data_IF_896093485501
#
_entry.id   IF_896093485501
#
_cell.length_a   1.000
_cell.length_b   1.000
_cell.length_c   1.000
_cell.angle_alpha   90.00
_cell.angle_beta   90.00
_cell.angle_gamma   90.00
#
_symmetry.space_group_name_H-M   'P 1'
#
loop_
_entity.id
_entity.type
_entity.pdbx_description
1 polymer ?
#
# COMPACT_ATOMS: atom_id res chain seq x y z
N UNK A 1 -4.45 -26.57 -25.46
CA UNK A 1 -5.00 -25.72 -25.03
C UNK A 1 -3.86 -24.89 -24.24
N UNK A 2 -3.51 -23.46 -24.25
CA UNK A 2 -2.27 -22.86 -22.86
C UNK A 2 -3.49 -22.50 -21.79
N UNK A 3 -2.69 -22.72 -21.05
CA UNK A 3 -3.10 -22.30 -19.31
C UNK A 3 -2.21 -21.50 -18.87
N UNK A 4 -2.75 -20.10 -18.40
CA UNK A 4 -1.49 -19.15 -17.25
C UNK A 4 -2.12 -19.10 -16.29
N UNK A 5 -1.18 -19.42 -15.32
CA UNK A 5 -1.23 -18.72 -13.71
C UNK A 5 -0.09 -17.43 -13.30
N UNK A 6 -1.35 -16.54 -13.19
CA UNK A 6 -0.77 -15.16 -12.64
C UNK A 6 -0.50 -14.67 -11.07
N UNK A 7 0.35 -14.12 -10.89
CA UNK A 7 0.69 -14.03 -9.44
C UNK A 7 0.91 -12.73 -9.33
N UNK A 8 0.46 -11.72 -8.35
CA UNK A 8 1.14 -10.47 -7.87
C UNK A 8 1.58 -10.35 -6.65
N UNK A 9 2.86 -9.49 -6.65
CA UNK A 9 3.19 -8.92 -6.04
C UNK A 9 3.04 -7.86 -5.20
N UNK A 10 2.97 -7.50 -3.90
CA UNK A 10 3.11 -6.17 -3.51
C UNK A 10 3.61 -6.44 -2.28
N UNK A 11 4.55 -5.08 -2.23
CA UNK A 11 5.44 -4.63 -1.30
C UNK A 11 5.56 -3.49 -0.73
N UNK A 12 6.01 -2.96 0.36
CA UNK A 12 6.36 -1.57 1.01
C UNK A 12 7.87 -1.18 1.43
N UNK A 13 8.43 -0.23 1.18
CA UNK A 13 9.67 0.33 2.41
C UNK A 13 8.73 1.25 2.74
N UNK A 14 9.58 1.83 4.28
CA UNK A 14 9.65 2.76 4.70
C UNK A 14 10.88 3.66 4.78
N UNK A 15 10.94 4.99 4.39
CA UNK A 15 12.12 5.97 3.87
C UNK A 15 11.22 7.23 4.26
N UNK A 16 12.97 7.93 4.40
CA UNK A 16 12.57 9.20 4.54
C UNK A 16 12.73 10.57 3.26
N UNK A 17 12.36 11.40 3.85
CA UNK A 17 12.55 12.97 2.66
C UNK A 17 13.92 12.55 2.36
N UNK A 18 15.26 12.92 3.05
CA UNK A 18 16.41 12.87 3.09
C UNK A 18 16.86 11.44 2.16
N UNK A 19 16.36 10.64 2.19
CA UNK A 19 16.79 9.08 1.22
C UNK A 19 15.67 9.59 -0.31
N UNK A 20 14.49 9.90 -0.17
CA UNK A 20 13.88 10.07 -1.66
C UNK A 20 15.00 11.34 -2.24
N UNK A 21 15.24 12.41 -1.52
CA UNK A 21 15.53 13.08 -1.99
C UNK A 21 17.18 13.15 -2.67
N UNK A 22 18.39 11.99 -2.14
CA UNK A 22 19.20 12.24 -1.99
C UNK A 22 19.84 11.07 -3.39
N UNK A 23 19.05 10.78 -4.50
CA UNK A 23 18.95 9.35 -5.60
C UNK A 23 19.30 7.63 -4.67
N UNK A 24 19.64 7.91 -3.50
CA UNK A 24 20.32 6.75 -2.56
C UNK A 24 18.95 5.65 -2.90
N UNK A 25 17.76 6.09 -2.35
CA UNK A 25 16.53 5.53 -2.52
C UNK A 25 16.14 4.56 -3.97
N UNK A 26 16.64 5.65 -5.33
CA UNK A 26 16.68 4.61 -6.21
C UNK A 26 17.51 3.80 -6.93
N UNK A 27 18.67 4.01 -6.13
CA UNK A 27 19.38 2.66 -6.28
C UNK A 27 19.46 1.34 -5.64
N UNK A 28 18.71 2.04 -4.47
CA UNK A 28 18.50 0.47 -3.67
C UNK A 28 17.26 -0.42 -4.65
N UNK A 29 15.75 0.59 -5.28
CA UNK A 29 15.09 0.37 -5.58
C UNK A 29 15.42 -0.26 -7.09
N UNK A 30 16.45 0.11 -7.73
CA UNK A 30 17.29 -0.43 -9.42
C UNK A 30 17.67 -1.86 -8.86
N UNK A 31 18.24 -1.97 -7.56
CA UNK A 31 19.36 -3.27 -7.28
C UNK A 31 18.10 -4.22 -7.03
N UNK A 32 17.03 -4.03 -5.94
CA UNK A 32 15.74 -4.94 -5.78
C UNK A 32 15.31 -5.07 -6.91
N UNK A 33 15.22 -4.47 -8.17
CA UNK A 33 13.92 -4.87 -9.15
C UNK A 33 15.52 -5.85 -10.06
N UNK A 34 16.10 -5.69 -10.10
CA UNK A 34 17.23 -6.61 -10.63
C UNK A 34 16.97 -7.72 -10.26
N UNK A 35 17.04 -8.05 -8.52
CA UNK A 35 17.09 -9.65 -7.98
C UNK A 35 15.78 -9.92 -8.04
N UNK A 36 14.77 -9.45 -7.91
CA UNK A 36 12.65 -9.98 -8.03
C UNK A 36 13.38 -10.54 -9.57
N UNK A 37 13.87 -9.95 -10.64
CA UNK A 37 13.92 -10.43 -12.17
C UNK A 37 14.39 -11.43 -12.18
N UNK A 38 15.61 -11.61 -11.39
CA UNK A 38 16.50 -12.87 -11.58
C UNK A 38 15.50 -13.95 -10.66
N UNK A 39 14.95 -13.53 -9.70
CA UNK A 39 14.42 -14.68 -8.94
C UNK A 39 13.26 -15.12 -9.60
N UNK A 40 12.20 -14.01 -10.26
CA UNK A 40 11.12 -14.45 -10.79
C UNK A 40 11.37 -15.68 -12.33
N UNK A 41 12.43 -15.46 -12.67
CA UNK A 41 13.02 -15.70 -14.11
C UNK A 41 13.86 -17.41 -13.43
N UNK A 42 13.95 -17.70 -12.67
CA UNK A 42 14.66 -18.80 -11.97
C UNK A 42 13.87 -19.63 -11.69
N UNK A 43 12.57 -19.28 -11.39
CA UNK A 43 11.41 -20.27 -11.45
C UNK A 43 10.63 -20.34 -12.57
N UNK A 44 10.99 -19.89 -13.50
CA UNK A 44 10.23 -19.73 -14.72
C UNK A 44 9.08 -19.19 -15.02
N UNK A 45 9.35 -17.73 -14.22
CA UNK A 45 7.53 -16.92 -14.10
C UNK A 45 8.72 -15.42 -14.99
N UNK A 46 7.49 -15.19 -15.88
CA UNK A 46 8.22 -13.98 -16.83
C UNK A 46 7.70 -12.84 -16.21
N UNK A 47 8.45 -12.13 -16.08
CA UNK A 47 8.52 -10.30 -15.36
C UNK A 47 7.73 -9.82 -16.93
N UNK A 48 6.64 -8.89 -16.24
CA UNK A 48 6.09 -8.25 -17.31
C UNK A 48 6.32 -6.40 -16.75
N UNK A 49 6.01 -6.22 -15.66
CA UNK A 49 5.82 -4.84 -15.63
C UNK A 49 5.63 -4.99 -14.09
N UNK A 50 6.23 -3.80 -13.38
CA UNK A 50 6.01 -3.19 -12.19
C UNK A 50 5.59 -1.80 -11.88
N UNK A 51 4.86 -1.37 -11.15
CA UNK A 51 4.30 -0.49 -10.46
C UNK A 51 4.82 0.40 -9.24
N UNK A 52 5.21 1.63 -8.86
CA UNK A 52 5.49 2.17 -7.94
C UNK A 52 5.31 3.14 -7.42
N UNK A 53 4.53 3.61 -6.00
CA UNK A 53 3.82 5.05 -5.33
C UNK A 53 4.49 5.09 -4.88
N UNK A 54 4.74 6.53 -4.27
CA UNK A 54 5.33 7.36 -3.14
C UNK A 54 3.97 7.80 -2.24
N UNK A 55 4.09 7.87 -1.36
CA UNK A 55 2.66 8.05 -0.27
C UNK A 55 3.58 8.88 0.75
N UNK A 56 3.12 10.04 0.88
CA UNK A 56 2.81 11.17 2.01
C UNK A 56 2.14 10.86 3.00
N UNK A 57 2.57 9.96 4.14
CA UNK A 57 1.87 9.26 5.15
C UNK A 57 1.44 10.23 6.33
N UNK A 58 1.90 11.54 6.09
CA UNK A 58 1.51 12.55 7.18
C UNK A 58 0.32 13.11 6.77
N UNK A 59 0.33 13.88 5.26
CA UNK A 59 -0.83 13.98 4.54
C UNK A 59 -2.09 13.13 4.28
N UNK A 60 -1.58 12.20 4.66
CA UNK A 60 -2.86 11.02 4.09
C UNK A 60 -2.93 10.35 4.91
N UNK A 61 -2.93 10.63 6.45
CA UNK A 61 -2.94 10.38 7.44
C UNK A 61 -2.79 8.78 7.58
N UNK A 62 -1.95 7.79 6.99
CA UNK A 62 -1.85 6.43 6.40
C UNK A 62 -0.52 6.07 8.42
N UNK A 63 -1.35 5.08 8.74
CA UNK A 63 -0.81 4.93 10.12
C UNK A 63 -0.53 3.01 10.31
N UNK A 64 0.01 2.47 10.82
CA UNK A 64 0.23 1.44 11.44
C UNK A 64 -1.09 0.88 12.26
N UNK A 65 -1.97 -0.18 11.87
CA UNK A 65 -2.86 -0.71 12.90
C UNK A 65 -2.02 -1.55 13.87
N UNK A 66 -2.76 -1.00 15.13
CA UNK A 66 -1.95 -1.59 16.66
C UNK A 66 -2.57 -3.10 16.65
N UNK A 67 -3.02 -3.84 16.00
CA UNK A 67 -2.64 -5.09 16.30
C UNK A 67 -2.70 -5.90 15.18
N UNK A 68 -2.16 -5.86 13.75
CA UNK A 68 -1.85 -6.74 12.67
C UNK A 68 -0.73 -6.20 12.06
N UNK A 69 -0.47 -4.78 12.40
CA UNK A 69 0.72 -3.70 11.76
C UNK A 69 0.38 -3.78 10.07
N UNK A 70 -0.74 -3.53 9.71
CA UNK A 70 -0.71 -3.79 8.69
C UNK A 70 -1.01 -2.05 8.34
N UNK A 71 -0.61 -1.38 7.41
CA UNK A 71 -1.38 0.10 6.81
C UNK A 71 -1.90 0.00 6.79
N UNK A 72 -2.68 1.21 7.65
CA UNK A 72 -4.07 1.91 6.87
C UNK A 72 -3.98 3.21 7.03
N UNK A 73 -5.46 3.80 6.10
CA UNK A 73 -5.49 5.20 6.28
C UNK A 73 -6.70 5.32 7.36
N UNK A 74 -6.59 5.98 8.55
CA UNK A 74 -7.10 6.71 9.62
C UNK A 74 -8.10 7.78 8.98
N UNK A 75 -9.25 7.09 8.79
CA UNK A 75 -10.45 7.62 7.92
C UNK A 75 -11.17 8.93 9.21
N UNK A 76 -11.07 8.56 10.59
CA UNK A 76 -11.47 9.96 11.45
C UNK A 76 -10.44 11.21 10.90
N UNK A 77 -9.41 11.08 10.49
CA UNK A 77 -8.24 12.03 10.45
C UNK A 77 -8.42 12.29 9.48
N UNK A 78 -8.55 11.55 8.20
CA UNK A 78 -9.12 11.88 6.69
C UNK A 78 -10.10 10.99 6.14
N UNK A 79 -11.50 11.71 6.34
CA UNK A 79 -12.92 11.18 5.91
C UNK A 79 -12.60 11.26 4.69
N UNK A 80 -12.27 12.24 3.45
CA UNK A 80 -12.71 12.51 2.17
C UNK A 80 -11.29 11.14 2.10
N UNK A 81 -11.73 10.23 1.06
CA UNK A 81 -10.96 9.02 0.04
C UNK A 81 -10.33 9.84 -0.79
N UNK A 82 -9.58 10.81 -0.46
CA UNK A 82 -8.79 11.95 -1.43
C UNK A 82 -9.88 12.59 -2.63
N UNK A 83 -9.90 13.75 -2.98
CA UNK A 83 -10.84 14.99 -3.60
C UNK A 83 -10.06 14.56 -5.20
N UNK A 84 -11.05 13.49 -5.94
CA UNK A 84 -10.23 12.99 -7.48
C UNK A 84 -10.01 14.58 -7.75
N UNK A 85 -10.08 15.35 -7.96
CA UNK A 85 -9.33 16.68 -8.48
C UNK A 85 -7.99 17.19 -8.31
N UNK A 86 -7.30 16.58 -7.26
CA UNK A 86 -6.04 16.98 -6.84
C UNK A 86 -5.02 15.87 -6.31
N UNK A 87 -6.02 14.80 -5.54
CA UNK A 87 -4.88 13.53 -5.37
C UNK A 87 -4.75 12.61 -6.73
N UNK A 88 -3.77 12.17 -7.04
CA UNK A 88 -4.11 11.58 -8.33
C UNK A 88 -3.89 9.90 -7.93
N UNK A 89 -4.29 9.55 -7.21
CA UNK A 89 -4.51 8.41 -6.14
C UNK A 89 -6.05 7.66 -6.29
N UNK A 90 -6.61 6.71 -6.86
CA UNK A 90 -7.40 6.01 -6.90
C UNK A 90 -7.70 5.18 -6.11
N UNK A 91 -7.84 4.98 -5.02
CA UNK A 91 -7.71 3.89 -3.43
C UNK A 91 -7.69 2.55 -4.31
N UNK A 92 -9.43 2.57 -4.69
CA UNK A 92 -10.78 2.33 -4.82
C UNK A 92 -9.86 0.81 -6.04
N UNK A 93 -9.12 1.22 -7.23
CA UNK A 93 -8.31 0.46 -7.60
C UNK A 93 -6.50 0.20 -8.14
N UNK A 94 -6.15 1.21 -6.91
CA UNK A 94 -5.21 1.31 -7.26
C UNK A 94 -3.85 0.78 -5.68
N UNK A 95 -4.84 0.89 -4.35
CA UNK A 95 -4.21 0.79 -3.13
C UNK A 95 -4.88 -0.40 -2.24
N UNK A 96 -6.14 -0.44 -2.30
CA UNK A 96 -7.36 -1.07 -1.36
C UNK A 96 -6.19 -3.08 -0.80
N UNK A 97 -5.13 -3.37 -1.69
CA UNK A 97 -4.86 -4.27 -1.49
C UNK A 97 -3.38 -4.71 -0.49
N UNK A 98 -2.84 -3.02 -0.35
CA UNK A 98 -1.47 -2.88 0.75
C UNK A 98 -2.13 -2.00 2.02
N UNK A 99 -2.88 -0.26 1.72
CA UNK A 99 -3.31 0.10 2.56
C UNK A 99 -4.68 0.10 2.62
N UNK A 100 -5.02 -0.44 3.91
CA UNK A 100 -6.59 -0.59 4.38
C UNK A 100 -7.63 0.51 4.54
N UNK A 101 -8.39 1.04 4.94
CA UNK A 101 -9.36 1.71 5.43
C UNK A 101 -9.08 1.27 7.08
N UNK A 102 -9.14 2.63 7.61
CA UNK A 102 -9.56 1.73 9.40
C UNK A 102 -9.56 3.60 10.33
N UNK A 103 -9.83 3.33 11.35
CA UNK A 103 -9.85 4.74 12.33
C UNK A 103 -9.40 4.24 13.79
N UNK A 104 -9.94 5.06 14.72
CA UNK A 104 -9.59 5.04 15.78
C UNK A 104 -10.82 4.33 17.02
N UNK A 105 -10.56 3.20 17.62
CA UNK A 105 -11.41 2.73 18.62
C UNK A 105 -10.52 2.48 19.88
N UNK A 106 -11.40 3.19 20.94
CA UNK A 106 -10.95 3.27 22.03
C UNK A 106 -9.40 3.11 22.36
N UNK A 107 -9.25 4.16 21.88
CA UNK A 107 -7.41 5.13 21.69
C UNK A 107 -6.48 4.33 20.80
N UNK A 108 -7.24 3.43 20.17
CA UNK A 108 -6.16 2.49 19.38
C UNK A 108 -6.73 2.85 17.71
N UNK A 109 -5.71 2.70 17.24
CA UNK A 109 -5.38 2.71 15.88
C UNK A 109 -5.73 1.30 14.77
N UNK A 110 -6.80 1.29 14.00
CA UNK A 110 -6.99 -0.22 13.92
C UNK A 110 -7.28 -0.39 12.62
N UNK A 111 -7.04 -1.21 11.38
CA UNK A 111 -7.23 -1.21 10.38
C UNK A 111 -8.69 -2.08 9.85
N UNK A 112 -9.58 -1.87 9.24
CA UNK A 112 -10.99 -2.33 8.72
C UNK A 112 -11.66 -3.68 9.58
N UNK A 113 -10.47 -4.49 9.35
CA UNK A 113 -10.98 -5.72 9.92
C UNK A 113 -10.34 -6.28 11.14
N UNK A 114 -9.32 -5.18 12.10
CA UNK A 114 -9.39 -5.28 13.23
C UNK A 114 -10.24 -4.10 14.33
N UNK A 115 -11.30 -3.62 13.42
CA UNK A 115 -12.32 -2.43 13.96
C UNK A 115 -13.29 -3.68 14.10
N UNK A 116 -14.06 -3.16 15.10
CA UNK A 116 -15.48 -3.81 15.63
C UNK A 116 -16.25 -3.90 14.20
N UNK A 117 -17.56 -4.56 14.36
CA UNK A 117 -17.96 -4.51 12.80
C UNK A 117 -18.94 -3.12 12.59
N UNK A 118 -19.45 -2.45 13.36
CA UNK A 118 -20.69 -1.87 13.94
C UNK A 118 -19.50 0.08 13.28
N UNK A 119 -18.28 -0.59 13.48
CA UNK A 119 -17.21 1.00 13.16
C UNK A 119 -16.78 0.72 12.04
N UNK A 120 -16.90 -0.10 11.33
CA UNK A 120 -16.21 -0.52 9.80
C UNK A 120 -16.59 0.45 8.81
N UNK A 121 -16.18 1.39 8.02
CA UNK A 121 -16.72 2.34 7.12
C UNK A 121 -16.62 1.31 5.68
N UNK A 122 -18.03 1.02 5.43
CA UNK A 122 -18.94 0.71 4.32
C UNK A 122 -18.36 -0.84 4.11
N UNK A 123 -19.62 -1.69 4.13
CA UNK A 123 -19.74 -2.85 4.08
C UNK A 123 -20.65 -2.81 2.42
N UNK A 124 -19.57 -2.98 1.43
CA UNK A 124 -20.65 -3.21 0.01
C UNK A 124 -20.59 -4.69 -0.14
N UNK A 125 -21.47 -5.52 -0.03
CA UNK A 125 -21.98 -7.00 -0.33
C UNK A 125 -21.43 -6.75 -1.61
#
# INVERSE_FOLDING_TARGET
>A
MKRYAIRRLYSYFETTEDEITSNVFDEKLDSLDKEIKLLLEKYGLKYISQDMRFIASHKMSVIQCNQCENLMLNRDKNPMRFNKEQLWIDLDTDYNFVIWDGGTYEGKELCMECLPIEHRWGYSS
#
